data_IF_697988450278
#
_entry.id   IF_697988450278
#
_cell.length_a   1.000
_cell.length_b   1.000
_cell.length_c   1.000
_cell.angle_alpha   90.00
_cell.angle_beta   90.00
_cell.angle_gamma   90.00
#
_symmetry.space_group_name_H-M   'P 1'
#
loop_
_entity.id
_entity.type
_entity.pdbx_description
1 polymer ?
#
# COMPACT_ATOMS: atom_id res chain seq x y z
N UNK A 1 9.11 18.66 20.50
CA UNK A 1 8.40 17.69 19.49
C UNK A 1 7.04 17.32 19.95
N UNK A 2 6.73 18.46 19.42
CA UNK A 2 4.66 18.80 19.36
C UNK A 2 4.48 17.46 18.82
N UNK A 3 3.49 16.85 19.45
CA UNK A 3 2.44 15.47 19.06
C UNK A 3 1.55 16.30 18.35
N UNK A 4 1.09 16.23 17.32
CA UNK A 4 -0.13 16.81 16.92
C UNK A 4 -1.60 17.07 18.04
N UNK A 5 -2.07 17.84 18.00
CA UNK A 5 -3.95 18.08 19.11
C UNK A 5 -4.25 16.69 18.27
N UNK A 6 -4.45 15.98 19.97
CA UNK A 6 -5.42 14.87 19.59
C UNK A 6 -6.53 14.55 19.29
N UNK A 7 -7.68 16.31 18.93
CA UNK A 7 -8.61 16.27 18.20
C UNK A 7 -8.64 16.09 16.83
N UNK A 8 -7.58 15.43 15.82
CA UNK A 8 -7.68 15.32 14.38
C UNK A 8 -7.90 13.60 14.08
N UNK A 9 -8.42 12.86 14.75
CA UNK A 9 -8.28 11.11 14.87
C UNK A 9 -9.97 10.94 13.77
N UNK A 10 -10.93 12.41 13.52
CA UNK A 10 -11.93 11.89 12.54
C UNK A 10 -11.23 12.86 11.09
N UNK A 11 -10.98 12.22 10.09
CA UNK A 11 -10.86 12.65 8.94
C UNK A 11 -11.72 12.53 7.87
N UNK A 12 -13.14 13.20 8.48
CA UNK A 12 -14.36 13.41 7.48
C UNK A 12 -14.37 14.69 6.74
N UNK A 13 -13.91 15.68 7.18
CA UNK A 13 -13.90 16.97 5.91
C UNK A 13 -12.88 17.59 5.67
N UNK A 14 -12.33 17.66 4.41
CA UNK A 14 -11.17 18.47 3.77
C UNK A 14 -11.53 19.72 4.18
N UNK A 15 -11.02 20.78 4.73
CA UNK A 15 -11.50 21.93 5.34
C UNK A 15 -11.54 22.66 3.73
N UNK A 16 -12.86 23.56 3.29
CA UNK A 16 -13.13 24.14 2.27
C UNK A 16 -12.18 25.52 1.75
N UNK A 17 -11.21 25.74 2.87
CA UNK A 17 -10.43 27.21 3.01
C UNK A 17 -9.47 27.19 1.94
N UNK A 18 -9.03 28.27 1.61
CA UNK A 18 -7.86 28.37 0.64
C UNK A 18 -6.86 28.28 1.55
N UNK A 19 -5.19 27.57 0.72
CA UNK A 19 -4.30 27.51 1.23
C UNK A 19 -4.11 28.19 2.54
N UNK A 20 -3.43 27.64 3.58
CA UNK A 20 -3.32 27.98 5.12
C UNK A 20 -1.65 28.57 4.83
N UNK A 21 -0.52 28.37 3.52
CA UNK A 21 1.02 28.78 3.15
C UNK A 21 0.63 30.64 2.67
N UNK A 22 1.33 31.36 3.48
CA UNK A 22 1.44 32.53 3.28
C UNK A 22 2.32 32.69 1.95
N UNK A 23 3.10 32.06 1.86
CA UNK A 23 4.78 31.77 1.20
C UNK A 23 5.14 30.32 0.31
N UNK A 24 5.41 30.83 -0.85
CA UNK A 24 5.93 29.25 -1.24
C UNK A 24 7.48 28.61 -0.34
N UNK A 25 7.73 29.33 0.31
CA UNK A 25 9.20 28.68 1.12
C UNK A 25 8.46 28.30 2.14
N UNK A 26 7.71 28.76 2.70
CA UNK A 26 6.97 28.13 4.27
C UNK A 26 6.22 26.74 3.70
N UNK A 27 5.37 26.50 2.32
CA UNK A 27 4.99 25.38 1.51
C UNK A 27 6.03 24.51 1.45
N UNK A 28 7.09 25.07 1.34
CA UNK A 28 8.11 23.59 0.79
C UNK A 28 9.00 23.10 2.11
N UNK A 29 8.73 24.00 3.52
CA UNK A 29 9.30 23.77 4.45
C UNK A 29 8.61 22.82 4.97
N UNK A 30 7.48 23.24 5.25
CA UNK A 30 6.28 22.01 5.99
C UNK A 30 6.33 20.62 5.15
N UNK A 31 6.72 20.91 3.91
CA UNK A 31 6.36 19.33 3.26
C UNK A 31 7.90 18.86 3.36
N UNK A 32 8.98 19.36 3.49
CA UNK A 32 9.89 18.68 3.59
C UNK A 32 10.10 18.31 5.41
N UNK A 33 9.43 18.85 6.50
CA UNK A 33 9.27 18.36 7.50
C UNK A 33 8.34 17.30 7.77
N UNK A 34 7.26 17.43 6.78
CA UNK A 34 5.87 16.41 6.77
C UNK A 34 7.06 15.30 6.03
N UNK A 35 7.80 15.32 5.43
CA UNK A 35 8.59 13.93 4.66
C UNK A 35 9.46 13.60 5.63
N UNK A 36 10.60 14.44 6.39
CA UNK A 36 11.66 14.07 7.10
C UNK A 36 10.98 12.95 8.88
N UNK A 37 9.43 13.66 8.93
CA UNK A 37 9.01 13.20 10.04
C UNK A 37 8.39 11.63 9.68
N UNK A 38 8.36 11.34 8.43
CA UNK A 38 8.09 9.59 8.14
C UNK A 38 9.03 8.85 7.41
N UNK A 39 10.73 9.90 7.55
CA UNK A 39 11.61 8.67 6.96
C UNK A 39 12.26 7.64 8.22
N UNK A 40 11.86 8.24 9.42
CA UNK A 40 12.13 6.97 10.61
C UNK A 40 10.94 5.76 10.54
N UNK A 41 10.03 6.33 10.28
CA UNK A 41 8.73 5.21 9.75
C UNK A 41 9.47 3.91 8.66
N UNK A 42 9.69 4.57 7.95
CA UNK A 42 10.18 4.53 6.04
C UNK A 42 11.32 3.12 7.07
N UNK A 43 12.61 4.10 7.45
CA UNK A 43 13.51 3.00 7.62
C UNK A 43 13.50 1.99 8.39
N UNK A 44 12.16 1.95 9.39
CA UNK A 44 12.17 0.99 10.45
C UNK A 44 10.96 -0.71 10.04
N UNK A 45 10.51 -0.15 8.78
CA UNK A 45 9.57 -0.92 7.94
C UNK A 45 10.26 -1.47 6.74
N UNK A 46 10.83 -0.49 5.91
CA UNK A 46 11.18 -1.25 4.40
C UNK A 46 12.36 -2.54 4.60
N UNK A 47 13.11 -2.06 5.53
CA UNK A 47 14.32 -3.34 5.42
C UNK A 47 13.44 -4.51 5.71
N UNK A 48 12.98 -4.84 6.73
CA UNK A 48 11.69 -6.12 7.09
C UNK A 48 11.15 -6.34 6.18
N UNK A 49 10.49 -5.37 5.06
CA UNK A 49 9.87 -5.54 3.82
C UNK A 49 10.40 -6.05 2.25
N UNK A 50 11.62 -5.54 2.37
CA UNK A 50 12.61 -6.15 1.70
C UNK A 50 13.39 -7.67 1.75
N UNK A 51 13.46 -8.00 2.77
CA UNK A 51 14.15 -9.07 3.44
C UNK A 51 12.60 -10.35 3.45
N UNK A 52 11.31 -10.09 3.35
CA UNK A 52 10.68 -10.72 3.11
C UNK A 52 10.21 -11.05 1.56
N UNK A 53 10.62 -9.87 0.98
CA UNK A 53 10.38 -9.77 -0.69
C UNK A 53 11.46 -10.90 -1.35
N UNK A 54 13.08 -10.89 -0.45
CA UNK A 54 13.92 -11.47 -0.63
C UNK A 54 13.81 -13.30 -0.31
N UNK A 55 12.78 -13.63 0.35
CA UNK A 55 12.39 -15.14 0.35
C UNK A 55 11.46 -15.37 -0.74
N UNK A 56 11.34 -14.76 -1.75
CA UNK A 56 10.75 -15.21 -2.79
C UNK A 56 11.12 -15.64 -3.79
N UNK A 57 11.07 -17.07 -4.31
CA UNK A 57 11.77 -17.50 -5.67
C UNK A 57 11.42 -16.97 -6.72
N UNK A 58 12.81 -16.63 -7.22
CA UNK A 58 12.89 -15.80 -8.58
C UNK A 58 11.93 -16.69 -9.70
N UNK A 59 11.19 -16.29 -10.14
CA UNK A 59 10.31 -16.81 -11.59
C UNK A 59 11.33 -16.46 -12.85
N UNK A 60 12.93 -15.76 -12.97
CA UNK A 60 13.15 -15.43 -14.19
C UNK A 60 14.25 -16.52 -14.31
N UNK A 61 14.73 -16.82 -15.49
CA UNK A 61 15.79 -17.86 -15.77
C UNK A 61 17.11 -16.59 -15.44
N UNK A 62 18.00 -17.51 -14.80
CA UNK A 62 18.94 -16.45 -13.87
C UNK A 62 19.95 -15.94 -14.99
N UNK A 63 20.57 -16.40 -16.22
CA UNK A 63 20.86 -15.82 -17.20
C UNK A 63 20.41 -13.73 -17.58
N UNK A 64 19.11 -14.18 -17.29
CA UNK A 64 18.39 -12.44 -17.78
C UNK A 64 18.38 -11.83 -16.63
N UNK A 65 18.81 -11.64 -15.62
CA UNK A 65 18.63 -10.84 -13.95
C UNK A 65 19.72 -9.88 -14.26
N UNK A 66 19.24 -8.76 -14.46
CA UNK A 66 19.63 -7.65 -14.53
C UNK A 66 19.90 -6.48 -13.24
N UNK A 67 18.55 -7.13 -12.52
CA UNK A 67 17.98 -6.36 -11.39
C UNK A 67 17.35 -7.37 -10.16
N UNK A 68 17.74 -7.20 -9.11
CA UNK A 68 17.12 -8.14 -7.46
C UNK A 68 15.43 -7.89 -7.82
N UNK A 69 14.98 -8.90 -7.54
CA UNK A 69 14.14 -8.96 -7.35
C UNK A 69 13.13 -8.27 -6.57
N UNK A 70 14.07 -8.21 -5.46
CA UNK A 70 13.44 -7.07 -4.25
C UNK A 70 13.20 -5.66 -4.79
N UNK A 71 13.98 -5.26 -5.86
CA UNK A 71 14.26 -4.05 -6.85
C UNK A 71 12.84 -4.32 -7.03
N UNK A 72 12.66 -5.03 -7.75
CA UNK A 72 11.53 -5.45 -8.93
C UNK A 72 10.23 -5.34 -8.44
N UNK A 73 10.19 -5.62 -6.98
CA UNK A 73 9.10 -5.69 -6.04
C UNK A 73 8.52 -4.42 -5.83
N UNK A 74 9.75 -3.81 -4.94
CA UNK A 74 9.43 -2.37 -4.40
C UNK A 74 9.07 -1.73 -5.68
N UNK A 75 9.54 -1.49 -6.81
CA UNK A 75 8.79 -0.91 -8.01
C UNK A 75 7.31 -1.28 -8.41
N UNK A 76 7.49 -2.66 -8.09
CA UNK A 76 5.84 -3.10 -8.51
C UNK A 76 4.92 -2.14 -7.04
N UNK A 77 5.36 -2.10 -5.78
CA UNK A 77 4.12 -1.20 -4.81
C UNK A 77 4.41 -0.27 -5.28
N UNK A 78 5.46 0.72 -5.68
CA UNK A 78 5.27 2.26 -6.25
C UNK A 78 4.30 1.82 -7.50
N UNK A 79 4.14 1.19 -8.28
CA UNK A 79 3.19 1.31 -8.93
C UNK A 79 1.73 1.23 -8.49
N UNK A 80 1.30 0.64 -7.38
CA UNK A 80 0.00 0.50 -6.87
C UNK A 80 -0.09 1.92 -5.89
N UNK A 81 1.36 1.92 -5.08
CA UNK A 81 0.83 3.17 -3.76
C UNK A 81 1.27 4.66 -4.70
N UNK A 82 1.56 4.67 -5.91
CA UNK A 82 1.44 6.25 -6.55
C UNK A 82 0.35 6.14 -7.51
N UNK A 83 -0.47 4.96 -7.88
CA UNK A 83 -1.33 4.44 -8.98
C UNK A 83 -1.54 5.34 -10.08
N UNK A 84 -0.28 5.41 -10.54
CA UNK A 84 -0.03 5.63 -12.20
C UNK A 84 -0.91 5.05 -13.19
N UNK A 85 -1.59 5.13 -14.09
CA UNK A 85 -2.29 4.95 -14.75
C UNK A 85 -1.81 4.43 -16.35
N UNK A 86 -0.12 3.89 -16.20
CA UNK A 86 0.49 3.16 -17.59
C UNK A 86 1.84 3.05 -17.01
N UNK A 87 2.38 2.41 -17.72
CA UNK A 87 3.63 1.52 -17.73
C UNK A 87 4.51 2.95 -17.97
N UNK A 88 4.23 3.57 -19.44
CA UNK A 88 4.75 4.30 -19.92
C UNK A 88 4.78 5.88 -18.88
N UNK A 89 4.14 6.08 -18.11
CA UNK A 89 3.67 7.12 -17.13
C UNK A 89 5.09 6.99 -16.23
N UNK A 90 4.44 5.41 -15.37
CA UNK A 90 5.37 5.45 -14.42
C UNK A 90 7.10 5.42 -14.89
N UNK A 91 7.49 5.03 -16.15
CA UNK A 91 8.60 4.84 -16.44
C UNK A 91 9.22 6.35 -16.49
N UNK A 92 8.17 7.43 -16.75
CA UNK A 92 9.03 8.51 -17.18
C UNK A 92 9.42 9.15 -15.45
N UNK A 93 7.77 9.08 -14.89
CA UNK A 93 8.02 9.68 -13.24
C UNK A 93 8.94 8.99 -12.58
N UNK A 94 9.39 7.98 -12.64
CA UNK A 94 10.19 6.93 -11.55
C UNK A 94 11.48 7.02 -11.83
N UNK A 95 12.18 7.37 -13.12
CA UNK A 95 13.04 7.42 -13.92
C UNK A 95 13.70 8.89 -13.46
N UNK A 96 12.79 10.00 -13.13
CA UNK A 96 13.34 11.34 -12.88
C UNK A 96 14.20 11.76 -12.30
N UNK A 97 15.38 12.71 -12.72
CA UNK A 97 16.94 12.52 -11.63
C UNK A 97 16.14 12.88 -10.55
N UNK A 98 16.02 13.89 -10.28
CA UNK A 98 15.54 14.35 -8.66
C UNK A 98 14.76 13.14 -7.87
N UNK A 99 13.69 12.45 -9.13
CA UNK A 99 13.19 11.59 -8.15
C UNK A 99 13.80 10.55 -7.22
N UNK A 100 15.01 10.23 -8.41
CA UNK A 100 15.86 8.83 -8.42
C UNK A 100 16.90 9.44 -7.20
N UNK A 101 17.15 10.90 -7.07
CA UNK A 101 18.30 11.33 -5.96
C UNK A 101 17.33 11.00 -4.63
N UNK A 102 16.16 11.58 -4.10
CA UNK A 102 15.85 11.42 -3.52
C UNK A 102 15.34 9.84 -2.73
N UNK A 103 15.11 8.99 -3.87
CA UNK A 103 15.32 7.35 -3.56
C UNK A 103 16.46 6.84 -2.55
N UNK A 104 17.05 7.40 -3.20
CA UNK A 104 19.04 7.02 -3.20
C UNK A 104 19.09 7.62 -1.31
N UNK A 105 18.22 8.67 -1.30
CA UNK A 105 18.55 9.36 -0.01
C UNK A 105 17.79 8.15 1.06
N UNK A 106 16.51 8.13 0.70
CA UNK A 106 15.76 7.23 1.42
C UNK A 106 15.81 6.22 1.70
N UNK A 107 16.04 5.19 0.33
CA UNK A 107 16.14 3.85 0.31
C UNK A 107 17.62 3.54 -0.51
N UNK A 108 18.74 3.55 0.24
CA UNK A 108 20.08 2.88 -0.11
C UNK A 108 19.80 2.02 -0.77
N UNK A 109 19.23 0.76 -0.40
CA UNK A 109 19.37 -0.88 -0.73
C UNK A 109 18.65 -0.75 -2.29
N UNK A 110 17.69 0.19 -2.56
CA UNK A 110 17.27 0.47 -4.26
C UNK A 110 18.76 1.09 -5.08
N UNK A 111 19.55 0.46 -5.37
CA UNK A 111 20.62 0.36 -6.48
C UNK A 111 20.38 0.45 -7.86
N UNK A 112 19.26 0.52 -8.01
CA UNK A 112 18.77 0.40 -9.73
C UNK A 112 17.68 0.85 -9.93
N UNK A 113 17.17 1.59 -11.02
CA UNK A 113 16.03 1.51 -11.63
C UNK A 113 15.34 0.56 -13.18
N UNK A 114 14.66 -0.35 -12.91
CA UNK A 114 14.03 -1.27 -13.18
C UNK A 114 13.08 -0.63 -15.02
N UNK A 115 13.09 -1.07 -15.99
CA UNK A 115 12.37 -0.51 -17.14
C UNK A 115 11.15 -1.16 -16.39
N UNK A 116 9.67 -0.48 -16.38
CA UNK A 116 8.46 -1.40 -15.91
C UNK A 116 7.61 -2.31 -16.63
N UNK A 117 8.19 -2.63 -18.06
CA UNK A 117 7.91 -3.59 -18.63
C UNK A 117 9.04 -4.59 -18.09
N UNK A 118 9.53 -4.77 -17.23
CA UNK A 118 10.55 -5.67 -16.50
C UNK A 118 9.77 -5.88 -15.50
N UNK A 119 8.91 -5.18 -14.83
CA UNK A 119 8.64 -5.14 -13.18
C UNK A 119 7.24 -6.19 -13.75
N UNK A 120 6.60 -5.61 -15.14
CA UNK A 120 5.17 -6.58 -15.30
C UNK A 120 5.39 -7.75 -15.87
N UNK A 121 6.34 -7.99 -16.32
CA UNK A 121 6.92 -9.61 -17.08
C UNK A 121 7.09 -10.28 -15.39
N UNK A 122 8.11 -9.83 -14.44
CA UNK A 122 7.92 -10.27 -13.19
C UNK A 122 6.70 -10.53 -13.00
N UNK A 123 5.87 -9.61 -12.48
CA UNK A 123 4.30 -9.64 -11.79
C UNK A 123 3.24 -10.62 -12.74
N UNK A 124 3.76 -10.70 -13.81
CA UNK A 124 2.98 -12.01 -14.31
C UNK A 124 3.42 -13.02 -14.76
N UNK A 125 4.59 -13.38 -13.80
CA UNK A 125 5.37 -14.67 -13.62
C UNK A 125 5.55 -15.41 -11.78
N UNK A 126 4.87 -14.29 -10.99
CA UNK A 126 4.96 -14.48 -9.77
C UNK A 126 3.63 -15.47 -8.89
N UNK A 127 3.60 -16.29 -8.09
CA UNK A 127 2.65 -16.51 -7.47
C UNK A 127 2.32 -15.46 -6.82
N UNK A 128 0.62 -15.55 -6.91
CA UNK A 128 -0.01 -14.44 -6.17
C UNK A 128 0.06 -14.27 -4.37
N UNK A 129 -0.30 -15.82 -4.72
CA UNK A 129 0.31 -17.05 -2.55
C UNK A 129 0.87 -16.07 -1.97
N UNK A 130 2.39 -16.10 -3.26
CA UNK A 130 3.89 -15.22 -2.02
C UNK A 130 3.71 -13.76 -1.71
N UNK A 131 2.77 -13.66 -2.54
CA UNK A 131 2.66 -11.89 -2.38
C UNK A 131 1.29 -11.75 -1.10
N UNK A 132 0.40 -12.56 -1.27
CA UNK A 132 -0.43 -12.69 -0.53
C UNK A 132 0.19 -12.94 0.81
N UNK A 133 1.42 -14.21 1.13
CA UNK A 133 2.19 -14.49 2.74
C UNK A 133 2.55 -13.40 3.44
N UNK A 134 3.31 -12.08 2.30
CA UNK A 134 4.00 -11.36 2.29
C UNK A 134 2.63 -10.41 3.21
N UNK A 135 1.69 -10.08 2.56
CA UNK A 135 0.92 -9.32 2.91
C UNK A 135 0.44 -9.72 4.42
N UNK A 136 -0.04 -10.71 4.41
CA UNK A 136 -0.50 -11.30 5.93
C UNK A 136 0.54 -11.33 7.01
N UNK A 137 1.71 -11.39 6.67
CA UNK A 137 2.77 -11.39 7.81
C UNK A 137 3.35 -10.13 8.19
N UNK A 138 2.94 -9.09 6.78
CA UNK A 138 2.88 -7.67 7.17
C UNK A 138 2.05 -6.73 7.87
N UNK A 139 1.01 -6.99 8.15
CA UNK A 139 -0.51 -7.24 8.64
C UNK A 139 -0.03 -7.68 9.92
N UNK A 140 -0.10 -9.04 10.45
CA UNK A 140 0.41 -9.56 11.66
C UNK A 140 1.85 -8.91 12.23
N UNK A 141 2.28 -8.20 11.53
CA UNK A 141 3.82 -7.47 12.34
C UNK A 141 2.98 -6.04 12.76
N UNK A 142 1.89 -5.38 12.18
CA UNK A 142 1.59 -3.74 12.45
C UNK A 142 0.48 -3.95 13.34
N UNK A 143 -0.07 -5.29 13.40
CA UNK A 143 -1.45 -5.38 14.24
C UNK A 143 -0.95 -6.00 16.02
N UNK A 144 0.22 -6.36 15.86
CA UNK A 144 1.04 -6.11 17.01
C UNK A 144 1.47 -5.59 17.76
N UNK A 145 1.26 -4.00 16.95
CA UNK A 145 2.07 -2.52 17.46
C UNK A 145 1.01 -1.97 18.20
N UNK A 146 1.99 -1.51 19.74
CA UNK A 146 1.02 -1.06 20.43
C UNK A 146 -0.43 0.18 20.77
N UNK A 147 0.10 0.71 19.77
CA UNK A 147 -0.45 1.81 19.04
C UNK A 147 -1.88 1.56 18.07
N UNK A 148 -1.53 0.01 17.41
CA UNK A 148 -2.41 -0.56 16.92
C UNK A 148 -3.67 -0.86 18.08
N UNK A 149 -2.98 -1.95 19.18
CA UNK A 149 -3.65 -2.65 20.01
C UNK A 149 -4.64 -1.63 20.61
N UNK A 150 -3.59 -0.11 20.92
CA UNK A 150 -4.79 0.50 21.81
C UNK A 150 -6.17 0.75 20.77
N UNK A 151 -6.75 0.23 19.58
CA UNK A 151 -8.12 0.64 19.06
C UNK A 151 -8.60 -0.63 19.16
N UNK A 152 -8.19 -1.59 19.83
CA UNK A 152 -9.45 -2.32 20.08
C UNK A 152 -10.54 -2.28 21.07
N UNK A 153 -11.75 -2.95 20.52
CA UNK A 153 -12.90 -2.38 20.87
C UNK A 153 -13.38 -3.67 21.36
N UNK A 154 -13.38 -3.94 22.93
CA UNK A 154 -14.23 -5.51 23.50
C UNK A 154 -12.78 -6.32 22.79
N UNK A 155 -11.31 -6.07 22.63
CA UNK A 155 -10.95 -7.17 22.07
C UNK A 155 -10.67 -8.06 21.33
N UNK A 156 -11.73 -6.70 20.10
CA UNK A 156 -11.48 -7.28 18.94
C UNK A 156 -10.81 -5.48 17.75
N UNK A 157 -10.63 -6.19 16.58
CA UNK A 157 -10.71 -5.12 15.63
C UNK A 157 -12.10 -4.50 15.02
N UNK A 158 -11.98 -3.62 14.33
CA UNK A 158 -13.57 -3.20 13.85
C UNK A 158 -12.34 -3.03 12.26
N UNK A 159 -13.18 -3.80 11.70
CA UNK A 159 -12.67 -4.28 9.92
C UNK A 159 -13.54 -3.43 8.84
N UNK A 160 -14.07 -2.29 9.06
CA UNK A 160 -15.00 -1.94 7.60
C UNK A 160 -14.01 -2.62 5.97
N UNK A 161 -15.11 -3.04 5.30
CA UNK A 161 -15.12 -3.70 4.37
C UNK A 161 -15.65 -2.66 3.65
N UNK A 162 -14.95 -2.16 2.44
CA UNK A 162 -15.32 -0.96 1.62
C UNK A 162 -15.99 -1.99 0.58
N UNK A 163 -17.25 -1.95 -0.66
CA UNK A 163 -17.41 -2.32 -1.39
C UNK A 163 -16.96 -2.16 -2.72
N UNK A 164 -16.18 -1.16 -2.98
CA UNK A 164 -15.90 -0.15 -4.40
C UNK A 164 -15.04 -1.43 -5.09
N UNK A 165 -15.18 -1.56 -5.96
CA UNK A 165 -14.87 -2.24 -7.43
C UNK A 165 -14.48 -3.97 -7.53
N UNK A 166 -15.70 -4.40 -6.67
CA UNK A 166 -15.82 -6.15 -6.49
C UNK A 166 -17.44 -6.75 -7.53
N UNK A 167 -17.78 -5.79 -8.56
CA UNK A 167 -18.68 -6.08 -9.00
C UNK A 167 -18.64 -6.28 -10.50
N UNK A 168 -18.49 -7.06 -11.06
CA UNK A 168 -17.98 -7.61 -12.87
C UNK A 168 -19.29 -8.33 -12.62
N UNK A 169 -20.09 -8.54 -12.68
CA UNK A 169 -21.54 -9.73 -12.65
C UNK A 169 -21.71 -9.67 -14.05
N UNK A 170 -20.81 -10.55 -14.77
CA UNK A 170 -21.47 -11.40 -16.25
C UNK A 170 -23.12 -11.74 -15.15
N UNK A 171 -24.03 -11.27 -16.58
CA UNK A 171 -25.51 -11.70 -16.17
C UNK A 171 -26.04 -13.00 -16.40
N UNK A 172 -25.42 -13.71 -15.54
CA UNK A 172 -26.71 -15.26 -15.58
C UNK A 172 -26.44 -15.35 -14.16
N UNK A 173 -28.25 -15.40 -13.94
CA UNK A 173 -28.56 -15.49 -12.62
C UNK A 173 -29.42 -16.62 -12.83
N UNK A 174 -28.51 -17.44 -11.73
CA UNK A 174 -29.21 -18.67 -11.67
C UNK A 174 -28.77 -19.48 -9.86
N UNK A 175 -29.34 -18.84 -8.94
CA UNK A 175 -29.63 -19.22 -7.44
C UNK A 175 -28.59 -19.28 -7.00
N UNK A 176 -28.44 -18.33 -6.15
CA UNK A 176 -28.13 -18.18 -4.54
C UNK A 176 -27.91 -19.78 -4.01
N UNK A 177 -26.23 -19.53 -3.41
CA UNK A 177 -26.23 -20.44 -2.04
C UNK A 177 -25.36 -19.55 -1.60
N UNK A 178 -26.18 -19.45 -0.04
CA UNK A 178 -25.22 -19.54 0.86
C UNK A 178 -24.15 -20.57 1.32
N UNK A 179 -22.80 -19.75 1.27
CA UNK A 179 -22.06 -21.12 2.53
C UNK A 179 -21.54 -20.69 3.41
N UNK A 180 -21.71 -21.37 4.43
CA UNK A 180 -21.13 -21.23 5.80
C UNK A 180 -20.31 -21.91 5.79
N UNK A 181 -18.54 -21.42 5.78
CA UNK A 181 -17.43 -22.35 6.64
C UNK A 181 -17.41 -21.90 7.56
N UNK A 182 -17.44 -23.12 8.63
CA UNK A 182 -17.27 -23.03 10.20
C UNK A 182 -15.86 -24.20 10.39
N UNK A 183 -14.88 -23.50 10.11
CA UNK A 183 -13.63 -24.26 11.13
C UNK A 183 -12.73 -23.35 11.80
N UNK A 184 -12.66 -23.01 12.95
CA UNK A 184 -11.31 -23.04 14.17
C UNK A 184 -11.01 -21.80 13.85
N UNK A 185 -10.50 -21.43 14.97
CA UNK A 185 -10.40 -20.06 16.22
C UNK A 185 -9.98 -18.77 15.40
N UNK A 186 -10.89 -18.15 16.18
CA UNK A 186 -11.10 -16.46 15.51
C UNK A 186 -12.58 -16.37 14.50
N UNK A 187 -13.63 -16.47 14.65
CA UNK A 187 -13.99 -16.04 13.88
C UNK A 187 -14.07 -14.55 13.39
N UNK A 188 -14.02 -14.25 12.58
CA UNK A 188 -14.36 -12.61 12.14
C UNK A 188 -15.82 -12.50 11.30
N UNK A 189 -16.30 -11.77 12.38
CA UNK A 189 -17.78 -11.78 11.90
C UNK A 189 -17.55 -10.19 11.06
N UNK A 190 -17.51 -10.64 9.73
CA UNK A 190 -17.92 -9.46 8.49
C UNK A 190 -19.28 -9.22 8.42
N UNK A 191 -19.90 -8.32 8.79
CA UNK A 191 -21.01 -8.00 8.92
C UNK A 191 -21.58 -6.55 7.30
N UNK A 192 -21.70 -7.59 6.72
CA UNK A 192 -22.27 -6.43 5.49
C UNK A 192 -23.49 -5.86 5.65
N UNK A 193 -23.50 -4.34 5.60
CA UNK A 193 -24.58 -3.56 5.85
C UNK A 193 -24.22 -3.17 4.12
N UNK A 194 -24.77 -3.39 3.72
CA UNK A 194 -25.54 -2.97 2.00
C UNK A 194 -26.80 -2.02 2.06
N UNK A 195 -26.55 -1.08 2.13
CA UNK A 195 -27.35 0.34 1.65
C UNK A 195 -26.87 1.10 0.45
N UNK A 196 -27.39 0.98 -0.62
CA UNK A 196 -26.74 1.96 -1.57
C UNK A 196 -28.57 2.51 -1.74
N UNK A 197 -28.29 3.74 -1.94
CA UNK A 197 -29.41 4.74 -2.56
C UNK A 197 -28.55 5.48 -4.17
N UNK A 198 -29.16 4.84 -5.27
CA UNK A 198 -28.81 5.45 -6.37
C UNK A 198 -28.84 7.07 -6.36
N UNK A 199 -28.59 7.83 -7.03
CA UNK A 199 -28.37 9.28 -7.82
C UNK A 199 -27.81 9.13 -9.03
N UNK A 200 -28.99 8.46 -10.33
CA UNK A 200 -28.39 9.11 -11.41
C UNK A 200 -28.76 10.84 -11.44
N UNK A 201 -27.71 11.66 -11.89
CA UNK A 201 -27.97 12.69 -12.92
C UNK A 201 -26.69 13.07 -13.83
#
# INVERSE_FOLDING_TARGET
MALRHPGSIHPSTLPTCKSAYATSQEEKDDRQGALAAQLPVWRAYLPVLLEKFARIPDPRRPQSIKHKLTVLLTFGLFLFVFAYNSRREANRELTRPVFWELLREVFPEIDTIPHMDTVNRLLAKINPEQLEEVLIQTIKRLLRNRRLQALLVEKHYIIAVDGTQKLVRSLYVSRCSRQKETSHKNPIYIQHLFRLRSIVQ
#
